data_IF_832575161831
#
_entry.id   IF_832575161831
#
_cell.length_a   1.000
_cell.length_b   1.000
_cell.length_c   1.000
_cell.angle_alpha   90.00
_cell.angle_beta   90.00
_cell.angle_gamma   90.00
#
_symmetry.space_group_name_H-M   'P 1'
#
loop_
_entity.id
_entity.type
_entity.pdbx_description
1 polymer ?
#
# COMPACT_ATOMS: atom_id res chain seq x y z
N UNK A 1 -50.95 -4.28 38.04
CA UNK A 1 -49.47 -4.46 38.25
C UNK A 1 -49.03 -4.41 37.03
N UNK A 2 -48.54 -3.08 36.37
CA UNK A 2 -47.92 -2.71 34.66
C UNK A 2 -46.63 -2.41 35.05
N UNK A 3 -45.72 -3.27 34.81
CA UNK A 3 -44.59 -3.31 34.91
C UNK A 3 -44.12 -2.66 33.78
N UNK A 4 -43.60 -1.51 33.65
CA UNK A 4 -43.15 -0.77 32.66
C UNK A 4 -41.77 -0.80 32.84
N UNK A 5 -40.81 -1.42 32.00
CA UNK A 5 -39.35 -1.33 31.59
C UNK A 5 -39.15 0.02 31.41
N UNK A 6 -37.98 0.18 31.73
CA UNK A 6 -37.63 1.64 31.47
C UNK A 6 -36.93 1.07 29.65
N UNK A 7 -37.22 1.79 28.61
CA UNK A 7 -36.68 1.86 27.40
C UNK A 7 -35.25 2.10 27.19
N UNK A 8 -34.20 1.77 27.49
CA UNK A 8 -33.06 1.95 27.50
C UNK A 8 -32.40 2.34 26.07
N UNK A 9 -32.53 4.13 26.14
CA UNK A 9 -31.86 4.78 24.81
C UNK A 9 -30.36 4.49 24.61
N UNK A 10 -30.15 3.64 23.60
CA UNK A 10 -28.65 3.20 23.04
C UNK A 10 -28.45 4.63 22.45
N UNK A 11 -28.00 5.40 23.14
CA UNK A 11 -27.11 6.48 22.50
C UNK A 11 -26.32 5.93 21.03
N UNK A 12 -26.74 5.77 19.93
CA UNK A 12 -25.88 5.40 18.98
C UNK A 12 -25.28 6.85 19.13
N UNK A 13 -23.78 6.36 18.55
CA UNK A 13 -23.38 7.20 18.54
C UNK A 13 -23.57 7.64 16.67
N UNK A 14 -23.20 9.77 16.33
CA UNK A 14 -23.99 9.83 15.04
C UNK A 14 -22.75 8.59 14.17
N UNK A 15 -23.52 8.66 13.17
CA UNK A 15 -22.73 7.51 12.27
C UNK A 15 -21.81 8.47 11.60
N UNK A 16 -19.88 7.89 11.42
CA UNK A 16 -18.77 8.80 11.51
C UNK A 16 -19.02 9.26 9.98
N UNK A 17 -19.05 9.89 9.71
CA UNK A 17 -19.39 10.59 8.12
C UNK A 17 -18.01 9.87 7.74
N UNK A 18 -18.40 9.09 6.95
CA UNK A 18 -17.34 8.07 6.32
C UNK A 18 -16.79 8.95 5.18
N UNK A 19 -15.96 10.21 5.34
CA UNK A 19 -15.30 11.00 4.56
C UNK A 19 -15.14 9.81 3.33
N UNK A 20 -15.59 10.49 2.20
CA UNK A 20 -15.34 9.78 0.76
C UNK A 20 -13.89 8.55 0.65
N UNK A 21 -13.90 7.33 0.60
CA UNK A 21 -12.58 6.95 0.55
C UNK A 21 -11.47 7.40 -0.11
N UNK A 22 -10.66 7.71 0.29
CA UNK A 22 -9.12 8.17 -0.82
C UNK A 22 -9.23 7.52 -1.67
N UNK A 23 -9.42 8.19 -2.65
CA UNK A 23 -9.79 7.29 -4.19
C UNK A 23 -8.40 8.07 -4.52
N UNK A 24 -7.38 6.53 -4.08
CA UNK A 24 -6.34 6.98 -4.54
C UNK A 24 -5.85 6.43 -6.17
N UNK A 25 -5.99 7.37 -7.17
CA UNK A 25 -6.18 7.18 -8.76
C UNK A 25 -4.46 6.59 -9.23
N UNK A 26 -4.44 4.78 -8.97
CA UNK A 26 -3.16 4.76 -9.23
C UNK A 26 -2.68 4.84 -10.78
N UNK A 27 -1.68 5.16 -10.98
CA UNK A 27 -1.55 5.81 -12.29
C UNK A 27 -1.17 3.93 -12.91
N UNK A 28 -1.10 3.61 -14.40
CA UNK A 28 -0.94 2.33 -14.53
C UNK A 28 0.51 2.17 -14.55
N UNK A 29 1.60 2.65 -14.94
CA UNK A 29 2.93 2.23 -13.94
C UNK A 29 3.07 2.08 -12.48
N UNK A 30 2.32 2.53 -11.32
CA UNK A 30 2.16 2.01 -10.27
C UNK A 30 1.96 0.64 -10.43
N UNK A 31 0.66 0.58 -10.96
CA UNK A 31 -0.04 -1.09 -11.03
C UNK A 31 1.01 -2.11 -11.72
N UNK A 32 1.62 -1.59 -12.42
CA UNK A 32 2.92 -2.05 -13.07
C UNK A 32 4.10 -2.65 -12.39
N UNK A 33 4.30 -1.63 -11.73
CA UNK A 33 5.38 -2.06 -10.27
C UNK A 33 4.63 -2.67 -9.19
N UNK A 34 3.59 -2.37 -8.84
CA UNK A 34 3.11 -3.51 -7.67
C UNK A 34 2.93 -4.83 -8.05
N UNK A 35 2.76 -5.03 -9.67
CA UNK A 35 2.52 -6.53 -10.26
C UNK A 35 3.92 -6.97 -9.95
N UNK A 36 5.20 -6.18 -10.75
CA UNK A 36 6.44 -6.98 -11.03
C UNK A 36 6.71 -7.22 -9.19
N UNK A 37 6.98 -6.40 -8.70
CA UNK A 37 6.61 -6.99 -6.90
C UNK A 37 6.34 -7.96 -6.05
N UNK A 38 4.92 -7.94 -6.78
CA UNK A 38 3.89 -9.63 -6.56
C UNK A 38 5.14 -10.51 -6.94
N UNK A 39 5.10 -10.22 -8.43
CA UNK A 39 5.74 -11.49 -8.86
C UNK A 39 7.36 -12.00 -8.39
N UNK A 40 7.93 -11.05 -7.89
CA UNK A 40 9.35 -11.42 -7.59
C UNK A 40 8.97 -11.94 -6.30
N UNK A 41 8.17 -11.57 -5.29
CA UNK A 41 8.13 -12.04 -4.34
C UNK A 41 7.67 -13.52 -4.31
N UNK A 42 7.06 -13.70 -5.30
CA UNK A 42 6.11 -15.29 -5.19
C UNK A 42 7.40 -16.01 -6.11
N UNK A 43 8.08 -15.53 -6.76
CA UNK A 43 9.13 -16.21 -7.20
C UNK A 43 10.30 -16.74 -6.28
N UNK A 44 10.37 -15.22 -5.34
CA UNK A 44 11.38 -15.77 -4.51
C UNK A 44 11.28 -16.75 -3.63
N UNK A 45 9.98 -16.09 -2.70
CA UNK A 45 9.36 -17.48 -1.56
C UNK A 45 9.14 -18.65 -2.52
N UNK A 46 8.46 -19.23 -3.05
CA UNK A 46 8.95 -20.33 -4.22
C UNK A 46 10.22 -21.31 -4.24
N UNK A 47 11.52 -20.46 -3.69
CA UNK A 47 12.53 -20.96 -3.96
C UNK A 47 13.11 -21.23 -2.10
N UNK A 48 13.76 -22.12 -2.06
CA UNK A 48 14.18 -21.89 -0.53
C UNK A 48 15.69 -21.22 -0.20
N UNK A 49 15.42 -20.66 0.89
CA UNK A 49 17.16 -19.92 1.67
C UNK A 49 18.48 -20.61 1.19
N UNK A 50 19.19 -20.18 0.45
CA UNK A 50 20.43 -21.36 -0.02
C UNK A 50 20.72 -21.73 -1.21
N UNK A 51 19.02 -22.04 -1.62
CA UNK A 51 18.94 -22.75 -2.92
C UNK A 51 19.74 -22.49 -4.47
N UNK A 52 20.08 -22.80 -5.40
CA UNK A 52 20.91 -22.20 -6.66
C UNK A 52 19.89 -21.42 -7.28
N UNK A 53 20.00 -20.16 -7.09
CA UNK A 53 19.28 -19.43 -7.80
C UNK A 53 18.32 -18.06 -7.10
N UNK A 54 18.98 -18.63 -5.27
CA UNK A 54 18.17 -17.63 -4.29
C UNK A 54 18.54 -15.99 -4.32
N UNK A 55 20.19 -15.79 -4.65
CA UNK A 55 20.37 -14.56 -4.67
C UNK A 55 19.99 -13.84 -6.00
N UNK A 56 19.62 -14.21 -6.77
CA UNK A 56 19.23 -13.58 -8.01
C UNK A 56 17.74 -12.93 -7.70
N UNK A 57 17.06 -14.42 -7.34
CA UNK A 57 15.64 -13.93 -6.88
C UNK A 57 15.54 -12.84 -5.74
N UNK A 58 16.28 -12.90 -5.15
CA UNK A 58 16.37 -12.30 -3.81
C UNK A 58 16.62 -10.52 -4.24
N UNK A 59 17.30 -10.76 -5.15
CA UNK A 59 17.93 -9.03 -5.78
C UNK A 59 16.81 -8.64 -6.82
N UNK A 60 16.06 -9.40 -7.46
CA UNK A 60 14.81 -8.88 -8.11
C UNK A 60 14.06 -8.86 -7.38
N UNK A 61 14.00 -9.30 -6.65
CA UNK A 61 12.57 -8.33 -5.42
C UNK A 61 13.41 -7.11 -4.89
N UNK A 62 14.32 -7.12 -4.06
CA UNK A 62 14.82 -5.94 -3.63
C UNK A 62 14.77 -4.85 -4.82
N UNK A 63 15.25 -5.03 -6.25
CA UNK A 63 14.95 -4.07 -7.29
C UNK A 63 13.24 -3.85 -7.79
N UNK A 64 12.46 -4.74 -7.69
CA UNK A 64 11.11 -4.16 -7.81
C UNK A 64 10.47 -3.75 -6.63
N UNK A 65 11.10 -3.71 -5.15
CA UNK A 65 11.04 -3.43 -4.41
C UNK A 65 11.50 -1.49 -4.09
N UNK A 66 12.70 -1.23 -4.61
CA UNK A 66 12.96 -0.39 -4.64
C UNK A 66 12.31 0.60 -5.92
N UNK A 67 12.01 -0.22 -6.89
CA UNK A 67 11.25 0.69 -8.05
C UNK A 67 9.93 1.29 -7.60
N UNK A 68 9.11 0.09 -6.96
CA UNK A 68 8.12 0.56 -6.27
C UNK A 68 8.17 1.87 -5.30
N UNK A 69 9.06 1.47 -4.67
CA UNK A 69 9.71 2.78 -3.35
C UNK A 69 9.63 4.28 -3.95
N UNK A 70 10.13 4.22 -5.19
CA UNK A 70 10.61 5.47 -5.92
C UNK A 70 9.62 5.90 -6.00
N UNK A 71 8.77 5.42 -6.98
CA UNK A 71 7.66 5.80 -7.70
C UNK A 71 6.51 6.68 -6.78
N UNK A 72 6.39 5.73 -5.27
CA UNK A 72 5.21 6.07 -4.07
C UNK A 72 5.85 7.54 -3.89
N UNK A 73 7.09 7.49 -3.35
CA UNK A 73 7.78 8.49 -2.79
C UNK A 73 7.89 9.95 -4.29
N UNK A 74 7.76 9.72 -5.54
CA UNK A 74 7.26 10.46 -6.29
C UNK A 74 5.74 10.86 -6.09
N UNK A 75 5.12 10.39 -6.09
CA UNK A 75 3.71 10.54 -6.10
C UNK A 75 3.27 10.92 -5.03
N UNK A 76 3.71 10.77 -3.47
CA UNK A 76 3.76 11.27 -2.47
C UNK A 76 4.41 12.94 -1.87
N UNK A 77 5.28 13.43 -2.71
CA UNK A 77 5.66 14.44 -3.04
C UNK A 77 4.78 15.73 -3.69
N UNK A 78 4.85 14.82 -4.89
CA UNK A 78 3.99 15.80 -5.87
C UNK A 78 2.76 16.04 -5.37
N UNK A 79 2.30 14.95 -4.21
CA UNK A 79 0.55 15.17 -3.99
C UNK A 79 1.13 16.24 -2.19
N UNK A 80 2.30 15.99 -1.35
CA UNK A 80 2.77 17.09 -0.72
C UNK A 80 3.04 18.13 -1.09
N UNK A 81 2.75 18.98 -2.98
CA UNK A 81 3.56 20.18 -3.42
C UNK A 81 5.12 20.47 -3.07
N UNK A 82 5.70 19.07 -2.67
CA UNK A 82 7.39 19.33 -2.81
C UNK A 82 8.12 19.25 -4.11
N UNK A 83 8.78 19.97 -4.44
CA UNK A 83 9.77 20.43 -5.52
C UNK A 83 10.20 19.13 -5.98
N UNK A 84 10.00 18.53 -7.12
CA UNK A 84 10.42 17.50 -8.01
C UNK A 84 11.87 17.43 -8.34
N UNK A 85 12.51 18.87 -7.63
CA UNK A 85 14.04 18.62 -7.42
C UNK A 85 14.87 17.66 -6.54
N UNK A 86 14.12 17.01 -5.20
CA UNK A 86 15.09 16.54 -4.28
C UNK A 86 14.88 15.20 -4.38
N UNK A 87 14.47 14.60 -5.78
CA UNK A 87 14.41 13.10 -6.58
C UNK A 87 15.91 13.06 -6.86
N UNK A 88 16.65 12.76 -6.21
CA UNK A 88 18.44 12.49 -6.60
C UNK A 88 18.96 12.26 -7.59
N UNK A 89 19.33 12.65 -8.50
CA UNK A 89 19.44 12.30 -10.15
C UNK A 89 20.55 11.06 -9.84
N UNK A 90 20.28 10.30 -10.58
CA UNK A 90 21.51 8.84 -10.49
C UNK A 90 22.74 9.55 -10.56
#
# INVERSE_FOLDING_TARGET
MTNTAPRKYIRAEPPALLTEPLTVTLQGTYLEALNELRQAKHAMFAHGPGEPGWNTLSKAHDEAEARLGRLLESMVSLELGEPSDWVVAE
#
